data_IF_017975081840
#
_entry.id   IF_017975081840
#
_cell.length_a   1.000
_cell.length_b   1.000
_cell.length_c   1.000
_cell.angle_alpha   90.00
_cell.angle_beta   90.00
_cell.angle_gamma   90.00
#
_symmetry.space_group_name_H-M   'P 1'
#
loop_
_entity.id
_entity.type
_entity.pdbx_description
1 polymer ?
#
# COMPACT_ATOMS: atom_id res chain seq x y z
N UNK A 1 2.63 12.58 -3.07
CA UNK A 1 2.45 14.38 -3.02
C UNK A 1 2.37 14.67 -4.22
N UNK A 2 2.08 15.72 -4.95
CA UNK A 2 2.15 16.53 -6.53
C UNK A 2 2.70 17.96 -5.57
N UNK A 3 3.28 17.73 -6.87
CA UNK A 3 4.03 19.48 -6.45
C UNK A 3 2.64 20.72 -6.92
N UNK A 4 3.20 21.66 -6.36
CA UNK A 4 2.05 22.82 -6.01
C UNK A 4 1.98 23.67 -7.19
N UNK A 5 0.64 24.44 -7.54
CA UNK A 5 0.92 24.73 -8.79
C UNK A 5 2.25 25.87 -8.77
N UNK A 6 3.11 26.47 -8.11
CA UNK A 6 3.85 27.20 -8.18
C UNK A 6 5.07 26.49 -7.89
N UNK A 7 5.15 24.96 -8.09
CA UNK A 7 6.53 24.06 -8.47
C UNK A 7 7.39 23.95 -7.06
N UNK A 8 7.25 24.60 -6.10
CA UNK A 8 7.77 24.94 -4.68
C UNK A 8 7.61 24.06 -3.46
N UNK A 9 6.63 23.86 -3.46
CA UNK A 9 6.41 22.69 -2.33
C UNK A 9 5.34 21.63 -2.79
N UNK A 10 5.31 20.61 -2.41
CA UNK A 10 4.81 19.02 -2.10
C UNK A 10 3.55 19.19 -1.02
N UNK A 11 2.31 19.16 -1.90
CA UNK A 11 1.35 19.17 -1.42
C UNK A 11 0.30 17.92 -0.95
N UNK A 12 -0.33 17.31 0.11
CA UNK A 12 -0.82 16.28 0.86
C UNK A 12 -1.61 16.09 -0.84
N UNK A 13 -1.92 14.66 -1.03
CA UNK A 13 -2.70 14.03 -2.10
C UNK A 13 -3.94 13.91 -2.05
N UNK A 14 -5.27 14.46 -1.79
CA UNK A 14 -6.69 13.97 -1.33
C UNK A 14 -7.36 13.26 -2.77
N UNK A 15 -8.29 12.22 -1.58
CA UNK A 15 -9.07 11.28 -2.76
C UNK A 15 -9.41 12.32 -3.94
N UNK A 16 -9.82 13.37 -3.95
CA UNK A 16 -10.67 14.26 -5.18
C UNK A 16 -9.71 14.00 -6.50
N UNK A 17 -8.76 14.78 -5.82
CA UNK A 17 -7.20 15.19 -6.89
C UNK A 17 -6.65 13.38 -7.43
N UNK A 18 -7.15 12.20 -6.59
CA UNK A 18 -6.93 11.06 -7.03
C UNK A 18 -7.77 10.90 -8.07
N UNK A 19 -8.73 10.64 -7.82
CA UNK A 19 -10.00 10.06 -8.52
C UNK A 19 -10.17 10.90 -9.99
N UNK A 20 -9.99 11.89 -10.04
CA UNK A 20 -9.40 13.27 -10.70
C UNK A 20 -7.80 12.82 -11.55
N UNK A 21 -7.22 12.44 -11.62
CA UNK A 21 -6.02 11.75 -12.24
C UNK A 21 -6.48 10.68 -12.45
N UNK A 22 -7.21 9.64 -11.94
CA UNK A 22 -6.88 8.43 -12.02
C UNK A 22 -9.05 7.78 -12.69
N UNK A 23 -9.55 8.13 -13.05
CA UNK A 23 -10.91 8.10 -13.57
C UNK A 23 -11.65 6.26 -13.24
N UNK A 24 -9.90 5.55 -13.88
CA UNK A 24 -10.48 4.13 -14.34
C UNK A 24 -10.64 3.42 -12.62
N UNK A 25 -10.51 3.97 -11.37
CA UNK A 25 -10.81 3.80 -10.35
C UNK A 25 -12.13 3.31 -10.08
N UNK A 26 -13.05 4.76 -10.41
CA UNK A 26 -15.11 3.95 -10.88
C UNK A 26 -14.94 3.28 -11.12
N UNK A 27 -14.30 2.18 -11.98
CA UNK A 27 -14.45 0.57 -12.50
C UNK A 27 -14.39 -0.31 -11.51
N UNK A 28 -13.71 -0.02 -10.71
CA UNK A 28 -13.60 -1.36 -9.40
C UNK A 28 -14.83 -1.78 -8.62
N UNK A 29 -16.03 -0.59 -9.04
CA UNK A 29 -16.76 -0.40 -8.31
C UNK A 29 -16.53 -0.63 -6.45
N UNK A 30 -15.77 -0.20 -5.89
CA UNK A 30 -15.11 -0.20 -4.71
C UNK A 30 -15.70 1.21 -4.02
N UNK A 31 -16.21 1.37 -2.95
CA UNK A 31 -16.38 2.79 -2.30
C UNK A 31 -14.68 3.13 -1.06
N UNK A 32 -13.98 4.08 -1.68
CA UNK A 32 -13.07 4.31 -1.09
C UNK A 32 -13.38 5.38 -0.22
N UNK A 33 -12.33 5.81 0.71
CA UNK A 33 -12.48 6.60 1.96
C UNK A 33 -10.95 7.18 1.95
N UNK A 34 -10.72 8.19 2.44
CA UNK A 34 -9.31 8.89 2.74
C UNK A 34 -9.32 9.10 3.78
N UNK A 35 -8.10 9.41 4.28
CA UNK A 35 -7.56 9.83 5.50
C UNK A 35 -6.39 10.62 5.01
N UNK A 36 -5.63 12.29 5.38
CA UNK A 36 -4.69 12.56 5.01
C UNK A 36 -4.00 12.67 5.94
N UNK A 37 -2.93 12.82 6.63
CA UNK A 37 -1.65 13.47 7.43
C UNK A 37 -2.02 14.79 7.44
N UNK A 38 -1.88 15.48 8.59
CA UNK A 38 -2.01 16.94 8.86
C UNK A 38 -0.43 17.51 7.81
N UNK A 39 0.22 16.61 8.09
CA UNK A 39 1.22 16.98 6.89
C UNK A 39 1.98 16.13 6.31
N UNK A 40 1.91 16.30 5.26
CA UNK A 40 3.07 15.08 4.18
C UNK A 40 4.10 14.86 4.57
N UNK A 41 4.71 13.86 4.97
CA UNK A 41 6.14 13.27 5.36
C UNK A 41 6.87 12.66 3.67
N UNK A 42 7.79 13.49 4.13
CA UNK A 42 9.05 12.43 3.07
C UNK A 42 9.60 11.66 3.85
N UNK A 43 9.49 10.11 3.21
CA UNK A 43 9.88 9.16 3.65
C UNK A 43 10.94 9.15 4.26
N UNK A 44 12.23 9.66 3.69
CA UNK A 44 13.27 9.95 4.56
C UNK A 44 13.34 10.30 5.67
N UNK A 45 12.55 11.16 6.12
CA UNK A 45 11.91 11.45 7.19
C UNK A 45 11.68 10.76 8.45
N UNK A 46 10.54 9.49 8.11
CA UNK A 46 9.69 8.07 8.90
C UNK A 46 10.90 8.10 10.09
N UNK A 47 9.69 8.23 11.01
CA UNK A 47 10.22 7.82 12.42
C UNK A 47 9.02 6.95 13.36
N UNK A 48 9.40 5.97 14.44
CA UNK A 48 8.63 5.48 14.88
C UNK A 48 7.05 5.50 15.22
N UNK A 49 6.99 7.09 15.73
CA UNK A 49 5.86 7.74 16.41
C UNK A 49 4.85 7.68 14.97
N UNK A 50 5.26 7.67 13.38
CA UNK A 50 4.39 8.05 12.61
C UNK A 50 3.98 6.12 12.35
N UNK A 51 5.09 5.40 13.04
CA UNK A 51 4.21 4.09 12.28
C UNK A 51 3.38 3.91 13.76
N UNK A 52 3.35 3.86 15.25
CA UNK A 52 2.18 4.13 15.58
C UNK A 52 0.97 5.25 15.30
N UNK A 53 0.97 6.03 14.91
CA UNK A 53 -0.01 6.88 13.99
C UNK A 53 -0.91 5.77 12.96
N UNK A 54 0.02 5.24 12.10
CA UNK A 54 -0.38 4.50 11.33
C UNK A 54 -1.44 3.58 11.52
N UNK A 55 -0.47 2.75 12.79
CA UNK A 55 -1.33 1.74 13.24
C UNK A 55 -2.56 1.98 14.00
N UNK A 56 -2.94 3.13 14.97
CA UNK A 56 -3.87 3.59 15.39
C UNK A 56 -4.75 4.29 14.53
N UNK A 57 -4.75 4.73 13.13
CA UNK A 57 -5.93 4.76 11.82
C UNK A 57 -6.64 3.35 11.68
N UNK A 58 -5.50 2.89 11.20
CA UNK A 58 -5.84 1.45 10.89
C UNK A 58 -6.76 0.29 12.17
N UNK A 59 -6.43 0.31 13.13
CA UNK A 59 -7.29 -0.04 14.42
C UNK A 59 -8.57 0.69 14.77
N UNK A 60 -8.33 1.89 14.61
CA UNK A 60 -9.90 3.14 14.61
C UNK A 60 -10.80 2.29 13.74
N UNK A 61 -10.32 2.15 12.42
CA UNK A 61 -10.96 2.29 10.92
C UNK A 61 -11.35 0.40 11.28
N UNK A 62 -10.59 -0.25 11.30
CA UNK A 62 -10.09 -1.59 11.31
C UNK A 62 -11.71 -3.07 11.21
N UNK A 63 -12.97 -1.91 12.06
CA UNK A 63 -14.34 -2.64 12.14
C UNK A 63 -14.89 -2.39 10.74
N UNK A 64 -14.76 -0.87 10.06
CA UNK A 64 -15.67 -0.68 9.16
C UNK A 64 -15.35 -0.73 7.83
N UNK A 65 -13.92 -0.73 7.43
CA UNK A 65 -13.17 -1.09 6.06
C UNK A 65 -13.04 -2.27 6.11
N UNK A 66 -13.12 -2.53 4.49
CA UNK A 66 -12.96 -4.05 3.56
C UNK A 66 -10.85 -4.16 3.72
N UNK A 67 -10.50 -3.09 3.36
CA UNK A 67 -8.87 -3.08 3.99
C UNK A 67 -8.33 -1.48 3.63
N UNK A 68 -6.83 -1.85 3.66
CA UNK A 68 -5.68 -0.42 3.92
C UNK A 68 -5.09 -0.73 2.45
N UNK A 69 -5.04 0.51 2.11
CA UNK A 69 -4.01 1.39 1.28
C UNK A 69 -3.33 2.43 1.67
N UNK A 70 -1.90 2.22 1.71
CA UNK A 70 -1.02 3.18 1.99
C UNK A 70 -0.37 3.34 1.09
N UNK A 71 -0.20 5.25 0.72
CA UNK A 71 0.61 5.73 -0.13
C UNK A 71 1.85 6.34 0.68
N UNK A 72 2.92 5.69 -0.11
CA UNK A 72 4.13 5.83 1.14
C UNK A 72 5.32 5.82 -0.30
N UNK A 73 6.19 7.16 0.17
CA UNK A 73 7.57 7.45 -0.52
C UNK A 73 8.11 5.88 -0.65
N UNK A 74 9.03 5.82 -1.56
CA UNK A 74 10.04 4.23 -1.64
C UNK A 74 11.02 4.30 -0.85
N UNK A 75 10.84 5.26 -0.22
CA UNK A 75 12.77 5.07 0.78
C UNK A 75 12.67 4.04 1.70
N UNK A 76 11.61 4.14 2.43
CA UNK A 76 11.79 3.74 3.64
C UNK A 76 10.42 2.54 3.69
N UNK A 77 9.88 2.40 2.32
CA UNK A 77 7.98 1.87 2.31
C UNK A 77 8.41 0.30 2.88
N UNK A 78 9.65 -0.25 2.85
CA UNK A 78 9.59 -1.60 3.29
C UNK A 78 9.94 -1.99 4.64
N UNK A 79 10.94 -0.95 5.25
CA UNK A 79 10.67 -0.15 6.41
C UNK A 79 8.97 0.13 7.40
N UNK A 80 8.55 0.69 6.89
CA UNK A 80 6.97 1.08 7.39
C UNK A 80 6.23 -0.18 6.86
N UNK A 81 6.44 -1.45 5.53
CA UNK A 81 5.28 -2.21 5.90
C UNK A 81 6.55 -3.28 7.23
N UNK A 82 7.25 -3.49 7.11
CA UNK A 82 7.69 -4.44 8.07
C UNK A 82 7.40 -4.08 9.45
N UNK A 83 7.83 -3.04 10.21
CA UNK A 83 7.13 -2.51 11.79
C UNK A 83 5.61 -2.84 11.60
N UNK A 84 4.99 -2.33 10.01
CA UNK A 84 3.31 -2.41 10.58
C UNK A 84 2.83 -4.03 10.53
N UNK A 85 3.37 -4.99 10.19
CA UNK A 85 3.89 -6.08 9.82
C UNK A 85 3.79 -6.83 10.98
N UNK A 86 4.68 -6.62 11.95
CA UNK A 86 4.85 -6.62 13.59
C UNK A 86 3.74 -5.93 14.26
N UNK A 87 3.06 -4.72 14.47
CA UNK A 87 2.12 -4.00 14.88
C UNK A 87 1.25 -4.50 14.98
N UNK A 88 0.44 -4.91 13.68
CA UNK A 88 -0.84 -5.64 13.10
C UNK A 88 -1.13 -7.08 13.31
N UNK A 89 -1.17 -7.19 14.62
CA UNK A 89 -1.18 -8.91 14.91
C UNK A 89 -2.53 -9.24 15.13
N UNK A 90 -2.66 -10.89 13.64
CA UNK A 90 -4.02 -11.07 13.53
C UNK A 90 -4.95 -10.34 12.62
N UNK A 91 -3.91 -9.80 11.80
CA UNK A 91 -4.74 -9.04 10.70
C UNK A 91 -5.41 -10.23 9.58
N UNK A 92 -6.89 -9.62 9.39
CA UNK A 92 -7.96 -10.61 8.74
C UNK A 92 -8.25 -9.71 7.18
N UNK A 93 -7.61 -8.55 7.23
CA UNK A 93 -7.73 -7.79 6.46
C UNK A 93 -7.01 -7.13 5.58
N UNK A 94 -6.59 -6.68 4.30
CA UNK A 94 -5.24 -6.50 3.71
C UNK A 94 -4.72 -5.32 4.11
N UNK A 95 -4.04 -5.04 4.48
CA UNK A 95 -3.49 -3.77 4.68
C UNK A 95 -1.90 -3.51 3.50
N UNK A 96 -2.20 -3.05 2.68
CA UNK A 96 -1.41 -2.66 1.21
C UNK A 96 -0.54 -1.62 1.24
N UNK A 97 0.79 -1.49 1.13
CA UNK A 97 1.51 -0.34 0.86
C UNK A 97 2.17 0.12 -0.41
N UNK A 98 1.97 0.92 -1.05
CA UNK A 98 2.03 1.15 -2.50
C UNK A 98 2.97 2.76 -2.56
N UNK A 99 3.68 3.03 -3.34
CA UNK A 99 4.15 4.35 -3.97
C UNK A 99 4.49 4.28 -5.41
N UNK A 100 5.62 5.45 -5.75
CA UNK A 100 6.30 5.09 -7.18
C UNK A 100 7.81 5.85 -7.07
N UNK A 101 8.08 5.78 -7.89
CA UNK A 101 9.60 6.17 -8.22
C UNK A 101 9.08 7.99 -9.21
N UNK A 102 8.12 7.53 -9.89
CA UNK A 102 7.83 9.22 -10.37
C UNK A 102 6.75 9.75 -9.99
N UNK A 103 6.47 10.89 -9.74
CA UNK A 103 5.75 11.18 -9.22
C UNK A 103 4.12 11.37 -10.09
N UNK A 104 3.15 10.95 -9.90
CA UNK A 104 1.60 10.94 -10.57
C UNK A 104 1.71 11.49 -11.47
N UNK A 105 2.15 13.14 -11.97
CA UNK A 105 2.41 14.18 -13.04
C UNK A 105 3.47 13.78 -14.06
N UNK A 106 3.67 12.74 -13.70
CA UNK A 106 5.14 12.82 -14.75
C UNK A 106 4.64 11.86 -15.84
N UNK A 107 5.27 12.12 -16.89
CA UNK A 107 4.66 11.50 -18.32
C UNK A 107 5.01 9.87 -18.62
N UNK A 108 5.51 9.44 -17.34
CA UNK A 108 6.22 7.90 -17.37
C UNK A 108 5.76 7.71 -16.32
N UNK A 109 5.19 8.38 -15.24
CA UNK A 109 5.12 7.69 -14.12
C UNK A 109 4.56 6.14 -13.88
N UNK A 110 4.24 5.65 -12.83
CA UNK A 110 4.56 4.34 -12.45
C UNK A 110 3.59 4.29 -11.25
N UNK A 111 3.10 5.61 -10.82
CA UNK A 111 2.31 5.72 -9.82
C UNK A 111 0.91 5.11 -9.75
N UNK A 112 0.35 5.15 -11.53
CA UNK A 112 -1.45 4.82 -11.94
C UNK A 112 -1.33 3.72 -12.04
N UNK A 113 -0.36 2.95 -12.52
CA UNK A 113 -0.60 1.45 -12.09
C UNK A 113 -0.31 0.89 -10.63
N UNK A 114 0.44 0.97 -10.25
CA UNK A 114 0.94 0.87 -8.87
C UNK A 114 -0.03 1.06 -7.50
N UNK A 115 -0.95 2.39 -8.18
CA UNK A 115 -2.21 2.56 -6.99
C UNK A 115 -3.54 1.87 -7.50
N UNK A 116 -3.77 1.63 -8.82
CA UNK A 116 -4.81 1.05 -9.22
C UNK A 116 -4.98 -0.22 -8.70
N UNK A 117 -3.76 -1.23 -9.30
CA UNK A 117 -3.71 -2.27 -9.08
C UNK A 117 -3.57 -2.52 -7.10
N UNK A 118 -2.93 -1.83 -6.69
CA UNK A 118 -2.94 -2.18 -5.33
C UNK A 118 -4.33 -1.89 -4.81
N UNK A 119 -5.33 -1.08 -5.30
CA UNK A 119 -6.73 -0.84 -5.34
C UNK A 119 -7.16 -1.79 -5.41
N UNK A 120 -7.30 -2.67 -6.34
CA UNK A 120 -7.74 -3.99 -6.92
C UNK A 120 -7.69 -5.46 -5.97
N UNK A 121 -6.14 -5.04 -5.71
CA UNK A 121 -5.28 -6.04 -4.57
C UNK A 121 -6.45 -5.87 -3.15
N UNK A 122 -6.38 -4.53 -2.87
CA UNK A 122 -7.27 -4.84 -1.44
C UNK A 122 -8.63 -5.12 -1.44
N UNK A 123 -9.26 -4.48 -2.63
CA UNK A 123 -10.88 -5.06 -3.01
C UNK A 123 -11.02 -6.30 -3.34
N UNK A 124 -9.97 -7.63 -3.38
CA UNK A 124 -10.33 -9.07 -3.19
C UNK A 124 -10.88 -9.47 -2.32
N UNK A 125 -11.76 -10.70 -2.78
CA UNK A 125 -12.32 -11.32 -1.61
C UNK A 125 -12.59 -12.81 -2.36
N UNK A 126 -12.48 -13.72 -1.75
CA UNK A 126 -13.15 -14.91 -2.18
C UNK A 126 -14.35 -15.46 -1.08
N UNK A 127 -15.03 -15.95 -1.11
CA UNK A 127 -16.47 -16.46 -0.30
C UNK A 127 -17.05 -15.26 0.66
N UNK A 128 -16.62 -14.00 0.52
CA UNK A 128 -16.61 -12.87 1.35
C UNK A 128 -15.93 -12.50 2.40
N UNK A 129 -14.60 -13.19 1.83
CA UNK A 129 -13.52 -12.87 2.93
C UNK A 129 -12.31 -12.21 1.91
N UNK A 130 -11.87 -11.24 3.01
CA UNK A 130 -10.62 -10.84 2.29
C UNK A 130 -9.34 -12.14 1.83
N UNK A 131 -8.32 -11.90 0.00
CA UNK A 131 -8.08 -13.30 -0.37
C UNK A 131 -6.55 -12.93 0.75
N UNK A 132 -6.12 -11.49 0.54
CA UNK A 132 -4.91 -10.77 1.81
C UNK A 132 -5.22 -10.64 2.97
N UNK A 133 -4.71 -10.61 3.75
CA UNK A 133 -4.97 -10.70 5.32
C UNK A 133 -3.66 -10.69 6.25
N UNK A 134 -2.56 -9.80 5.65
CA UNK A 134 -1.33 -9.36 5.77
C UNK A 134 -1.21 -8.01 5.20
N UNK A 135 -0.02 -7.46 5.95
CA UNK A 135 0.67 -6.25 5.36
C UNK A 135 1.38 -6.85 4.12
N UNK A 136 1.48 -6.25 3.21
CA UNK A 136 2.06 -6.41 1.57
C UNK A 136 2.65 -5.20 1.40
N UNK A 137 3.23 -5.46 0.11
CA UNK A 137 3.92 -4.07 -0.38
C UNK A 137 3.52 -4.70 -2.24
N UNK A 138 2.55 -3.27 -2.74
CA UNK A 138 2.58 -3.45 -4.28
C UNK A 138 3.55 -2.42 -5.26
N UNK A 139 4.38 -3.27 -5.53
CA UNK A 139 5.35 -2.29 -6.59
C UNK A 139 5.78 -2.54 -7.59
N UNK A 140 5.48 -2.26 -9.14
CA UNK A 140 6.19 -2.41 -9.95
C UNK A 140 5.25 -4.25 -10.53
N UNK A 141 4.13 -4.87 -10.53
CA UNK A 141 3.74 -5.68 -10.96
C UNK A 141 3.36 -6.72 -10.22
N UNK A 142 4.17 -6.54 -9.26
CA UNK A 142 4.76 -7.51 -7.85
C UNK A 142 3.81 -6.85 -6.08
N UNK A 143 2.88 -8.11 -5.64
CA UNK A 143 2.82 -8.02 -4.57
C UNK A 143 4.00 -9.25 -3.62
N UNK A 144 4.36 -8.32 -2.81
CA UNK A 144 5.38 -8.46 -1.90
C UNK A 144 4.54 -8.75 -0.58
N UNK A 145 5.13 -9.58 0.56
CA UNK A 145 4.69 -10.11 2.38
C UNK A 145 5.90 -8.33 2.93
N UNK A 146 5.46 -7.62 3.53
CA UNK A 146 5.67 -6.50 3.56
C UNK A 146 6.96 -6.78 4.88
N UNK A 147 7.43 -7.47 5.63
CA UNK A 147 8.12 -8.01 6.83
C UNK A 147 9.15 -8.69 5.18
N UNK A 148 9.01 -9.05 4.29
CA UNK A 148 10.28 -9.96 3.48
C UNK A 148 10.56 -9.10 2.47
N UNK A 149 10.58 -7.85 2.22
CA UNK A 149 10.78 -6.54 1.16
C UNK A 149 11.84 -5.88 1.91
N UNK A 150 12.69 -5.59 0.55
CA UNK A 150 13.87 -4.84 0.36
C UNK A 150 13.42 -3.75 -0.61
N UNK A 151 13.86 -2.86 -0.41
CA UNK A 151 14.28 -1.64 -1.69
C UNK A 151 16.03 -1.94 -2.21
N UNK A 152 15.64 -2.43 -3.35
CA UNK A 152 17.13 -2.95 -3.95
C UNK A 152 17.97 -1.58 -4.93
N UNK A 153 16.86 -0.66 -5.43
CA UNK A 153 17.49 0.27 -6.60
C UNK A 153 16.55 1.66 -6.41
N UNK A 154 17.22 2.61 -6.43
CA UNK A 154 16.69 4.37 -6.13
C UNK A 154 16.23 4.69 -7.81
N UNK A 155 16.69 3.97 -8.90
CA UNK A 155 16.20 4.89 -9.90
C UNK A 155 15.72 3.76 -11.03
N UNK A 156 15.58 2.59 -10.69
CA UNK A 156 14.51 1.83 -11.34
C UNK A 156 13.33 1.33 -11.19
N UNK A 157 12.49 1.23 -11.67
CA UNK A 157 11.07 0.81 -11.92
C UNK A 157 11.26 0.14 -10.70
N UNK A 158 11.32 -1.25 -10.95
CA UNK A 158 11.76 -2.57 -10.25
C UNK A 158 12.72 -2.53 -8.86
N UNK A 159 12.01 -1.44 -7.90
CA UNK A 159 12.84 -0.78 -6.96
C UNK A 159 12.68 -1.66 -5.79
N UNK A 160 12.21 -2.76 -6.01
CA UNK A 160 11.95 -3.67 -4.58
C UNK A 160 11.64 -5.24 -5.05
N UNK A 161 12.92 -5.96 -3.85
CA UNK A 161 12.70 -7.26 -4.05
C UNK A 161 12.21 -8.14 -2.13
N UNK A 162 12.04 -9.17 -2.50
CA UNK A 162 11.79 -10.07 -1.32
C UNK A 162 12.49 -11.24 -1.77
N UNK A 163 14.06 -11.63 -1.32
CA UNK A 163 14.83 -12.43 -1.69
C UNK A 163 14.46 -13.88 -1.20
N UNK A 164 14.12 -13.74 0.10
CA UNK A 164 13.87 -14.84 1.52
C UNK A 164 12.58 -15.03 1.24
N UNK A 165 11.57 -14.72 0.16
CA UNK A 165 10.28 -15.40 0.34
C UNK A 165 9.44 -14.97 -1.00
N UNK A 166 9.02 -15.98 -1.84
CA UNK A 166 8.47 -15.96 -3.05
C UNK A 166 7.38 -14.69 -2.95
N UNK A 167 6.79 -14.29 -4.40
CA UNK A 167 6.38 -12.88 -4.66
C UNK A 167 4.91 -13.45 -4.05
N UNK A 168 4.00 -13.04 -3.74
CA UNK A 168 2.06 -13.32 -3.52
C UNK A 168 1.33 -13.11 -4.02
N UNK A 169 1.69 -12.19 -5.27
CA UNK A 169 0.65 -12.22 -6.41
C UNK A 169 1.94 -11.50 -7.55
N UNK A 170 1.45 -11.67 -8.87
CA UNK A 170 2.07 -11.00 -10.23
C UNK A 170 1.25 -10.32 -10.72
N UNK A 171 0.93 -9.34 -11.45
CA UNK A 171 0.04 -8.46 -12.01
C UNK A 171 0.06 -8.56 -13.56
N UNK A 172 -0.38 -9.09 -14.33
CA UNK A 172 0.32 -9.19 -15.82
C UNK A 172 -1.82 -8.96 -16.51
N UNK A 173 -1.77 -9.36 -17.59
CA UNK A 173 -3.26 -9.25 -18.03
C UNK A 173 -4.29 -10.13 -16.51
N UNK A 174 -4.19 -10.89 -16.52
CA UNK A 174 -4.45 -10.98 -15.21
C UNK A 174 -3.67 -11.03 -13.61
N UNK A 175 -4.10 -10.98 -12.98
CA UNK A 175 -3.33 -11.36 -11.28
C UNK A 175 -3.25 -12.35 -10.76
N UNK A 176 -1.83 -12.89 -11.20
CA UNK A 176 -1.63 -14.49 -10.76
C UNK A 176 -1.42 -14.01 -9.22
N UNK A 177 -2.09 -15.21 -8.14
CA UNK A 177 -2.06 -14.89 -6.94
C UNK A 177 -1.64 -16.17 -6.55
N UNK A 178 -0.48 -16.54 -6.07
CA UNK A 178 0.12 -17.24 -4.88
C UNK A 178 -0.52 -17.87 -3.53
N UNK A 179 -1.48 -18.15 -3.87
CA UNK A 179 -2.80 -18.84 -2.57
C UNK A 179 -1.53 -19.38 -1.65
N UNK A 180 -0.73 -20.55 -1.91
CA UNK A 180 0.54 -21.57 -1.03
C UNK A 180 1.44 -20.59 -0.11
N UNK A 181 1.38 -19.11 -0.78
CA UNK A 181 2.20 -18.24 0.42
C UNK A 181 1.50 -16.94 0.97
N UNK A 182 -0.01 -16.64 0.92
CA UNK A 182 -0.63 -16.29 1.43
C UNK A 182 -0.61 -16.21 2.98
N UNK A 183 -0.30 -14.85 3.75
CA UNK A 183 -0.48 -15.91 5.29
C UNK A 183 -2.10 -15.77 5.93
N UNK A 184 -2.43 -16.67 6.38
CA UNK A 184 -3.85 -16.85 7.66
C UNK A 184 -3.46 -16.45 8.82
N UNK A 185 -3.76 -15.38 9.07
CA UNK A 185 -3.42 -15.27 10.87
C UNK A 185 -4.16 -17.04 11.59
N UNK A 186 -3.22 -17.20 12.67
CA UNK A 186 -3.50 -18.05 13.91
C UNK A 186 -4.29 -17.86 14.42
N UNK A 187 -4.96 -15.90 14.36
CA UNK A 187 -5.10 -15.50 15.64
C UNK A 187 -6.89 -15.75 15.02
N UNK A 188 -7.58 -15.40 16.51
CA UNK A 188 -9.02 -15.17 16.13
C UNK A 188 -9.43 -13.51 16.10
N UNK A 189 -8.60 -12.64 16.99
CA UNK A 189 -8.76 -11.48 16.96
C UNK A 189 -7.42 -10.20 16.56
N UNK A 190 -8.18 -9.50 15.63
CA UNK A 190 -7.06 -8.70 15.52
C UNK A 190 -6.49 -7.69 16.61
N UNK A 191 -5.36 -7.27 16.78
CA UNK A 191 -4.79 -6.81 17.74
C UNK A 191 -3.68 -5.67 17.42
N UNK A 192 -3.96 -4.26 17.72
CA UNK A 192 -2.50 -3.40 17.41
C UNK A 192 -1.68 -3.42 18.44
N UNK A 193 -0.48 -3.58 18.65
CA UNK A 193 0.53 -2.86 19.52
C UNK A 193 1.27 -2.08 19.57
#
# INVERSE_FOLDING_TARGET
MVESDDGETLVPFDLDHIMAQIPELGKLHLQLESYSLPKPIDSSDMRPEHWCTLTEIIASNYADMDGFLILHGSDTLAYTASALSFALAGLRKPVILTGSQLPIGMIRTDARENFITAVELAGMHINNEPIIQEVAIYFEYKLYRGNRTMKVSAEAFEAFESPNYPVLAEAGVHIDLNKKNLWRSPFDLFTAK
#
